data_IF_251313720212
#
_entry.id   IF_251313720212
#
_cell.length_a   1.000
_cell.length_b   1.000
_cell.length_c   1.000
_cell.angle_alpha   90.00
_cell.angle_beta   90.00
_cell.angle_gamma   90.00
#
_symmetry.space_group_name_H-M   'P 1'
#
loop_
_entity.id
_entity.type
_entity.pdbx_description
1 polymer ?
#
# COMPACT_ATOMS: atom_id res chain seq x y z
N UNK A 1 14.82 6.73 -34.17
CA UNK A 1 13.22 7.29 -33.50
C UNK A 1 13.87 8.20 -32.19
N UNK A 2 14.27 9.41 -32.14
CA UNK A 2 14.54 9.78 -30.68
C UNK A 2 13.72 9.69 -29.97
N UNK A 3 13.57 8.83 -28.55
CA UNK A 3 12.28 9.09 -27.27
C UNK A 3 12.10 10.36 -27.33
N UNK A 4 11.17 11.23 -27.83
CA UNK A 4 10.59 12.35 -27.43
C UNK A 4 10.58 12.02 -25.36
N UNK A 5 11.45 12.94 -24.55
CA UNK A 5 10.87 12.51 -23.04
C UNK A 5 9.90 13.41 -22.91
N UNK A 6 8.84 12.57 -22.47
CA UNK A 6 7.53 12.52 -21.93
C UNK A 6 7.26 14.33 -20.97
N UNK A 7 8.02 14.20 -20.57
CA UNK A 7 8.34 15.46 -19.56
C UNK A 7 9.20 16.35 -19.95
N UNK A 8 8.99 17.86 -20.52
CA UNK A 8 9.75 19.05 -20.48
C UNK A 8 10.29 18.90 -18.84
N UNK A 9 11.73 19.88 -19.60
CA UNK A 9 12.23 20.59 -18.49
C UNK A 9 11.22 21.23 -17.43
N UNK A 10 11.76 21.10 -16.00
CA UNK A 10 10.83 21.57 -14.80
C UNK A 10 10.56 23.11 -15.04
N UNK A 11 9.64 23.59 -15.81
CA UNK A 11 9.35 24.94 -15.36
C UNK A 11 8.35 25.08 -14.52
N UNK A 12 8.59 25.85 -13.39
CA UNK A 12 8.34 25.92 -11.95
C UNK A 12 6.87 27.22 -12.86
N UNK A 13 5.54 26.96 -12.36
CA UNK A 13 4.58 27.88 -12.44
C UNK A 13 4.38 28.94 -11.40
N UNK A 14 4.00 30.52 -11.70
CA UNK A 14 4.28 30.98 -10.72
C UNK A 14 3.30 30.62 -9.17
N UNK A 15 2.39 29.86 -8.96
CA UNK A 15 2.01 29.51 -7.90
C UNK A 15 2.78 28.63 -7.29
N UNK A 16 3.46 27.77 -7.95
CA UNK A 16 4.45 26.81 -7.30
C UNK A 16 5.63 27.29 -7.14
N UNK A 17 6.07 28.78 -7.92
CA UNK A 17 7.14 29.35 -6.89
C UNK A 17 7.03 29.95 -5.92
N UNK A 18 5.58 30.86 -5.34
CA UNK A 18 5.63 31.02 -4.47
C UNK A 18 5.56 30.40 -2.79
N UNK A 19 4.36 28.77 -3.53
CA UNK A 19 4.51 28.22 -2.52
C UNK A 19 5.88 27.52 -1.73
N UNK A 20 7.02 27.32 -2.76
CA UNK A 20 8.36 26.91 -2.58
C UNK A 20 8.38 28.23 -2.09
N UNK A 21 9.15 29.16 -2.14
CA UNK A 21 9.14 30.54 -1.15
C UNK A 21 8.53 30.61 -0.43
N UNK A 22 7.68 30.11 0.14
CA UNK A 22 6.82 30.08 1.40
C UNK A 22 7.76 29.06 2.20
N UNK A 23 7.26 27.88 1.63
CA UNK A 23 7.76 26.53 2.44
C UNK A 23 9.44 26.81 2.72
N UNK A 24 10.28 27.58 2.03
CA UNK A 24 11.46 27.82 2.32
C UNK A 24 12.02 28.59 3.58
N UNK A 25 11.22 29.96 3.33
CA UNK A 25 10.68 31.06 4.51
C UNK A 25 10.19 30.17 5.67
N UNK A 26 9.71 29.37 5.72
CA UNK A 26 9.26 29.18 7.06
C UNK A 26 10.09 27.92 7.89
N UNK A 27 10.58 27.35 6.68
CA UNK A 27 11.74 26.20 7.47
C UNK A 27 13.00 26.91 7.45
N UNK A 28 13.52 28.56 6.93
CA UNK A 28 14.52 29.07 7.10
C UNK A 28 15.83 28.54 5.99
N UNK A 29 15.57 28.17 5.13
CA UNK A 29 16.93 27.14 4.46
C UNK A 29 16.13 28.35 2.44
N UNK A 30 17.18 27.68 1.72
CA UNK A 30 17.44 28.30 0.24
C UNK A 30 15.95 27.49 0.19
N UNK A 31 15.04 27.93 -1.24
CA UNK A 31 14.06 27.24 -2.32
C UNK A 31 14.81 26.17 -2.32
N UNK A 32 15.90 26.01 -3.64
CA UNK A 32 16.78 24.77 -4.11
C UNK A 32 16.30 23.20 -2.65
N UNK A 33 17.24 24.07 -1.17
CA UNK A 33 17.07 22.77 -0.19
C UNK A 33 15.47 22.60 0.19
N UNK A 34 14.82 23.56 0.04
CA UNK A 34 13.14 22.95 0.24
C UNK A 34 12.20 22.21 -0.48
N UNK A 35 12.93 22.24 -1.87
CA UNK A 35 12.35 21.38 -2.66
C UNK A 35 12.99 20.29 -2.67
N UNK A 36 14.74 20.30 -2.47
CA UNK A 36 15.29 18.71 -2.08
C UNK A 36 14.95 17.90 -1.35
N UNK A 37 14.43 18.23 0.05
CA UNK A 37 13.83 17.85 1.20
C UNK A 37 12.52 17.52 0.97
N UNK A 38 12.16 17.77 0.42
CA UNK A 38 10.58 17.64 -0.29
C UNK A 38 10.54 16.65 -0.97
N UNK A 39 11.34 16.17 -1.96
CA UNK A 39 11.84 15.06 -3.03
C UNK A 39 11.93 14.13 -2.43
N UNK A 40 13.39 14.36 -1.28
CA UNK A 40 13.83 13.35 -0.48
C UNK A 40 12.91 12.51 0.44
N UNK A 41 11.93 13.28 1.38
CA UNK A 41 10.74 12.57 1.92
C UNK A 41 9.44 12.06 1.16
N UNK A 42 9.37 12.97 -0.79
CA UNK A 42 8.13 11.73 -1.19
C UNK A 42 8.87 10.91 -1.72
N UNK A 43 10.22 10.51 -2.37
CA UNK A 43 10.94 9.60 -2.22
C UNK A 43 11.46 7.98 -1.56
N UNK A 44 11.52 8.75 -0.33
CA UNK A 44 11.82 8.21 0.98
C UNK A 44 10.76 7.86 1.32
N UNK A 45 9.35 7.99 1.28
CA UNK A 45 8.18 7.24 1.45
C UNK A 45 7.51 5.74 0.57
N UNK A 46 7.82 4.68 1.37
CA UNK A 46 7.54 3.17 0.71
C UNK A 46 6.22 3.55 0.32
N UNK A 47 6.31 2.65 -0.86
CA UNK A 47 4.57 2.90 -1.72
C UNK A 47 3.89 2.33 -0.87
N UNK A 48 2.55 3.36 -0.85
CA UNK A 48 1.42 2.96 0.19
C UNK A 48 1.05 1.75 -0.11
N UNK A 49 1.28 1.31 1.10
CA UNK A 49 0.70 -0.87 1.43
C UNK A 49 -0.82 -0.28 0.74
N UNK A 50 -1.18 -1.23 -0.24
CA UNK A 50 -2.87 -1.23 -0.24
C UNK A 50 -3.30 -1.60 0.96
N UNK A 51 -4.59 -0.79 0.84
CA UNK A 51 -5.56 -0.90 2.20
C UNK A 51 -5.62 -2.21 1.95
N UNK A 52 -5.33 -3.12 3.11
CA UNK A 52 -5.65 -4.60 3.21
C UNK A 52 -7.04 -5.00 3.39
N UNK A 53 -7.25 -5.82 2.00
CA UNK A 53 -8.50 -6.18 2.20
C UNK A 53 -8.92 -6.28 3.08
N UNK A 54 -10.14 -6.68 3.00
CA UNK A 54 -10.95 -6.62 4.25
C UNK A 54 -11.33 -8.23 4.61
N UNK A 55 -11.67 -8.71 5.77
CA UNK A 55 -10.93 -10.11 6.54
C UNK A 55 -12.31 -11.28 5.26
N UNK A 56 -13.43 -10.68 4.72
CA UNK A 56 -14.47 -11.14 4.25
C UNK A 56 -13.57 -11.16 2.24
N UNK A 57 -13.29 -10.17 2.33
CA UNK A 57 -12.16 -10.27 0.74
C UNK A 57 -11.54 -11.40 0.60
N UNK A 58 -10.69 -11.04 1.72
CA UNK A 58 -9.13 -12.28 1.81
C UNK A 58 -9.84 -13.14 1.92
N UNK A 59 -10.70 -14.18 2.44
CA UNK A 59 -11.19 -15.28 2.53
C UNK A 59 -11.91 -15.59 1.62
N UNK A 60 -12.76 -14.57 0.90
CA UNK A 60 -12.90 -15.03 -0.65
C UNK A 60 -12.25 -15.26 -1.44
N UNK A 61 -10.84 -14.36 -1.71
CA UNK A 61 -10.04 -14.93 -2.40
C UNK A 61 -8.89 -15.83 -1.88
N UNK A 62 -9.07 -15.97 -0.92
CA UNK A 62 -8.15 -17.18 -0.61
C UNK A 62 -8.84 -19.17 -0.61
N UNK A 63 -10.34 -18.84 -0.52
CA UNK A 63 -11.30 -19.84 -0.78
C UNK A 63 -10.88 -20.33 -2.47
N UNK A 64 -11.03 -18.98 -3.44
CA UNK A 64 -11.29 -19.35 -4.50
C UNK A 64 -9.42 -19.83 -4.83
N UNK A 65 -8.47 -19.69 -4.48
CA UNK A 65 -7.23 -19.94 -4.72
C UNK A 65 -6.96 -21.44 -3.88
N UNK A 66 -7.72 -21.63 -2.87
CA UNK A 66 -7.60 -22.59 -2.11
C UNK A 66 -9.08 -23.33 -1.99
N UNK A 67 -9.53 -24.24 -2.74
CA UNK A 67 -10.65 -25.19 -2.53
C UNK A 67 -11.04 -25.68 -1.46
N UNK A 68 -12.21 -26.24 -0.65
CA UNK A 68 -12.45 -27.01 0.14
C UNK A 68 -12.61 -27.75 -0.78
N UNK A 69 -12.07 -29.50 0.26
CA UNK A 69 -11.94 -30.46 -0.40
C UNK A 69 -13.80 -31.09 -0.28
N UNK A 70 -13.96 -31.87 -1.36
CA UNK A 70 -15.41 -32.24 -0.93
C UNK A 70 -16.23 -32.85 0.50
N UNK A 71 -17.16 -32.52 0.59
CA UNK A 71 -17.74 -32.67 1.70
C UNK A 71 -17.59 -34.02 2.28
N UNK A 72 -17.06 -34.33 3.54
CA UNK A 72 -16.77 -35.91 4.14
C UNK A 72 -17.97 -36.45 4.40
N UNK A 73 -19.03 -35.81 4.90
CA UNK A 73 -20.19 -36.42 5.32
C UNK A 73 -20.16 -36.86 6.35
N UNK A 74 -19.34 -36.77 7.01
CA UNK A 74 -19.18 -37.12 8.21
C UNK A 74 -19.68 -36.03 9.44
N UNK A 75 -20.51 -36.51 10.67
CA UNK A 75 -21.23 -35.90 11.30
C UNK A 75 -19.90 -35.13 12.57
N UNK A 76 -19.67 -34.35 12.27
CA UNK A 76 -18.73 -32.99 13.73
C UNK A 76 -19.77 -33.33 15.02
N UNK A 77 -19.80 -34.45 15.07
CA UNK A 77 -20.64 -34.40 16.50
C UNK A 77 -19.95 -34.42 17.87
N UNK A 78 -20.20 -34.56 18.59
CA UNK A 78 -19.51 -34.50 20.55
C UNK A 78 -18.50 -35.74 20.11
N UNK A 79 -18.50 -36.86 19.79
CA UNK A 79 -17.99 -38.48 19.52
C UNK A 79 -16.52 -37.78 18.62
N UNK A 80 -17.24 -37.21 17.82
CA UNK A 80 -16.07 -37.32 16.27
C UNK A 80 -14.77 -36.17 17.31
N UNK A 81 -15.29 -35.07 18.06
CA UNK A 81 -14.33 -34.01 18.74
C UNK A 81 -13.49 -34.42 19.69
N UNK A 82 -14.11 -35.53 20.80
CA UNK A 82 -14.03 -36.24 21.63
C UNK A 82 -12.74 -37.24 21.08
N UNK A 83 -13.14 -38.06 19.45
CA UNK A 83 -11.72 -38.74 19.33
C UNK A 83 -10.99 -37.91 18.85
N UNK A 84 -10.46 -36.57 18.11
CA UNK A 84 -9.79 -35.95 17.95
C UNK A 84 -8.92 -35.51 19.21
N UNK A 85 -9.64 -35.00 20.27
CA UNK A 85 -8.96 -34.70 21.02
C UNK A 85 -8.25 -35.29 22.02
N UNK A 86 -8.25 -36.35 21.92
CA UNK A 86 -7.63 -38.36 22.53
C UNK A 86 -8.25 -38.22 24.04
N UNK A 87 -9.97 -38.30 24.11
CA UNK A 87 -11.20 -38.45 24.93
C UNK A 87 -10.75 -38.18 26.22
N UNK A 88 -11.12 -36.64 26.43
CA UNK A 88 -10.85 -35.85 27.93
C UNK A 88 -12.63 -35.76 28.42
#
# INVERSE_FOLDING_TARGET
>A
MAERDPYPPLTLGSETSEQVARAAKRLGVSEEEAIRRALAELLGKPEPVPPRPNLREWLAEYRRQHPLPPPTGLLADKAFYDDLSGGL
#
